data_IF_047073864504
#
_entry.id   IF_047073864504
#
_cell.length_a   1.000
_cell.length_b   1.000
_cell.length_c   1.000
_cell.angle_alpha   90.00
_cell.angle_beta   90.00
_cell.angle_gamma   90.00
#
_symmetry.space_group_name_H-M   'P 1'
#
loop_
_entity.id
_entity.type
_entity.pdbx_description
1 polymer ?
#
# COMPACT_ATOMS: atom_id res chain seq x y z
N UNK A 1 -18.92 18.42 11.34
CA UNK A 1 -19.47 18.00 9.85
C UNK A 1 -18.99 16.78 9.82
N UNK A 2 -19.97 15.82 9.21
CA UNK A 2 -19.33 14.65 9.04
C UNK A 2 -18.59 14.61 7.81
N UNK A 3 -17.36 14.25 7.48
CA UNK A 3 -16.77 14.16 6.38
C UNK A 3 -17.56 12.54 5.56
N UNK A 4 -17.52 12.95 4.39
CA UNK A 4 -17.92 11.52 3.53
C UNK A 4 -16.38 10.48 3.09
N UNK A 5 -16.74 9.83 2.64
CA UNK A 5 -15.95 8.88 2.58
C UNK A 5 -14.66 9.56 1.12
N UNK A 6 -15.73 9.82 0.22
CA UNK A 6 -14.69 10.69 -0.48
C UNK A 6 -13.59 11.50 -0.28
N UNK A 7 -14.25 12.71 0.78
CA UNK A 7 -13.42 13.49 1.38
C UNK A 7 -12.13 12.75 2.75
N UNK A 8 -13.00 11.85 2.82
CA UNK A 8 -11.52 11.40 4.00
C UNK A 8 -10.76 10.52 2.90
N UNK A 9 -10.94 10.14 1.95
CA UNK A 9 -10.39 9.38 0.77
C UNK A 9 -8.90 10.42 0.38
N UNK A 10 -9.39 11.64 -0.04
CA UNK A 10 -8.81 12.82 -0.48
C UNK A 10 -7.89 13.34 0.47
N UNK A 11 -8.40 13.09 1.59
CA UNK A 11 -7.21 13.68 2.88
C UNK A 11 -6.03 13.20 3.04
N UNK A 12 -6.17 11.65 3.13
CA UNK A 12 -5.55 10.68 3.08
C UNK A 12 -4.37 10.59 1.87
N UNK A 13 -5.02 10.86 0.38
CA UNK A 13 -4.19 11.26 -0.71
C UNK A 13 -2.91 12.16 -0.87
N UNK A 14 -3.82 13.32 0.15
CA UNK A 14 -3.17 14.49 0.06
C UNK A 14 -2.09 14.30 1.17
N UNK A 15 -1.81 13.86 2.38
CA UNK A 15 -1.14 13.16 3.14
C UNK A 15 -0.17 12.69 2.80
N UNK A 16 -0.35 11.87 1.94
CA UNK A 16 0.58 10.63 1.32
C UNK A 16 1.28 11.42 0.49
N UNK A 17 1.28 12.24 -0.55
CA UNK A 17 1.69 12.75 -1.70
C UNK A 17 2.69 13.69 -1.17
N UNK A 18 1.99 14.49 0.12
CA UNK A 18 3.34 15.23 0.65
C UNK A 18 4.12 14.83 1.34
N UNK A 19 3.98 13.61 2.14
CA UNK A 19 4.93 12.97 2.30
C UNK A 19 6.47 11.99 1.83
N UNK A 20 5.66 11.70 0.82
CA UNK A 20 6.45 10.50 -0.26
C UNK A 20 6.99 12.01 -1.22
N UNK A 21 6.85 13.56 -1.62
CA UNK A 21 7.78 14.15 -1.85
C UNK A 21 8.48 15.08 -0.67
N UNK A 22 9.07 14.37 0.65
CA UNK A 22 9.42 15.47 1.52
C UNK A 22 10.31 14.08 2.42
N UNK A 23 9.72 12.86 2.35
CA UNK A 23 10.50 11.60 2.77
C UNK A 23 10.98 10.47 1.71
N UNK A 24 12.03 10.40 1.89
CA UNK A 24 13.10 9.66 0.88
C UNK A 24 12.49 8.46 1.34
N UNK A 25 12.46 7.97 2.55
CA UNK A 25 12.11 6.89 3.40
C UNK A 25 10.98 5.78 2.64
N UNK A 26 9.78 7.11 3.17
CA UNK A 26 8.65 6.60 2.92
C UNK A 26 7.74 6.53 1.59
N UNK A 27 9.13 7.32 0.72
CA UNK A 27 8.85 7.07 -0.60
C UNK A 27 9.52 5.35 -1.41
N UNK A 28 10.19 4.95 -0.76
CA UNK A 28 10.70 3.67 -1.09
C UNK A 28 10.11 3.19 0.00
N UNK A 29 9.50 2.68 0.80
CA UNK A 29 8.59 1.91 1.38
C UNK A 29 7.36 1.71 1.00
N UNK A 30 6.55 2.77 0.30
CA UNK A 30 5.58 3.21 -0.55
C UNK A 30 5.53 2.51 -2.39
N UNK A 31 6.45 2.96 -2.60
CA UNK A 31 7.23 2.34 -4.17
C UNK A 31 6.92 0.76 -4.27
N UNK A 32 7.67 0.01 -3.02
CA UNK A 32 7.67 -1.02 -2.84
C UNK A 32 6.13 -1.62 -2.38
N UNK A 33 5.46 -1.09 -1.81
CA UNK A 33 4.16 -1.41 -1.75
C UNK A 33 3.27 -1.36 -2.98
N UNK A 34 3.10 -0.23 -3.82
CA UNK A 34 2.62 -0.27 -4.93
C UNK A 34 3.03 -1.80 -5.98
N UNK A 35 4.36 -1.94 -5.76
CA UNK A 35 4.99 -2.86 -6.88
C UNK A 35 4.72 -4.44 -6.20
N UNK A 36 4.12 -4.87 -5.00
CA UNK A 36 3.92 -5.91 -4.47
C UNK A 36 2.46 -5.68 -4.25
N UNK A 37 1.62 -5.04 -4.46
CA UNK A 37 0.64 -4.56 -4.32
C UNK A 37 -0.27 -5.41 -6.44
N UNK A 38 1.00 -4.50 -6.97
CA UNK A 38 0.43 -5.02 -8.47
C UNK A 38 0.93 -6.53 -8.75
N UNK A 39 1.92 -7.09 -7.95
CA UNK A 39 2.31 -8.76 -7.85
C UNK A 39 1.01 -9.43 -7.35
N UNK A 40 0.29 -8.77 -6.02
CA UNK A 40 -0.80 -9.63 -5.52
C UNK A 40 -1.64 -9.73 -6.91
N UNK A 41 -2.12 -8.49 -7.08
CA UNK A 41 -3.03 -8.00 -8.10
C UNK A 41 -2.95 -9.25 -9.55
N UNK A 42 -2.19 -9.38 -9.87
CA UNK A 42 -0.92 -10.26 -11.40
C UNK A 42 -2.00 -11.85 -11.04
N UNK A 43 -1.34 -12.37 -9.53
CA UNK A 43 -1.56 -13.69 -9.20
C UNK A 43 -2.80 -14.31 -8.20
N UNK A 44 -3.55 -13.06 -8.19
CA UNK A 44 -5.49 -13.26 -7.74
C UNK A 44 -5.68 -13.35 -9.36
N UNK A 45 -5.35 -12.80 -10.68
CA UNK A 45 -6.03 -13.17 -11.39
C UNK A 45 -5.16 -14.56 -12.38
N UNK A 46 -3.88 -15.14 -12.07
CA UNK A 46 -3.63 -15.80 -12.49
C UNK A 46 -4.21 -17.56 -11.96
N UNK A 47 -4.18 -18.65 -13.12
CA UNK A 47 -5.21 -19.88 -12.61
C UNK A 47 -3.87 -20.95 -13.14
N UNK A 48 -2.40 -20.62 -12.88
CA UNK A 48 -1.14 -21.85 -12.64
C UNK A 48 -1.91 -21.88 -11.28
N UNK A 49 -1.03 -23.76 -11.44
CA UNK A 49 -0.74 -24.32 -10.12
C UNK A 49 -0.06 -23.55 -9.01
N UNK A 50 0.99 -22.64 -9.25
CA UNK A 50 1.94 -21.93 -8.34
C UNK A 50 0.90 -20.57 -7.77
N UNK A 51 0.26 -20.29 -8.40
CA UNK A 51 -0.35 -19.11 -8.09
C UNK A 51 -1.48 -18.83 -6.89
N UNK A 52 -2.04 -20.12 -6.34
CA UNK A 52 -2.54 -19.62 -4.70
C UNK A 52 -1.42 -19.70 -3.85
N UNK A 53 -0.20 -20.47 -3.70
CA UNK A 53 1.09 -19.75 -2.91
C UNK A 53 2.06 -18.76 -3.33
N UNK A 54 2.22 -17.56 -4.28
CA UNK A 54 2.30 -16.70 -5.06
C UNK A 54 1.55 -15.56 -4.64
N UNK A 55 0.06 -15.83 -4.32
CA UNK A 55 -0.87 -15.20 -3.98
C UNK A 55 -1.18 -14.56 -2.58
N UNK A 56 -0.58 -16.24 -1.98
CA UNK A 56 -0.60 -15.91 -0.38
C UNK A 56 0.83 -15.05 0.36
N UNK A 57 1.83 -15.51 -0.57
CA UNK A 57 2.88 -14.44 -0.25
C UNK A 57 2.89 -12.88 0.02
N UNK A 58 2.15 -12.93 -1.18
CA UNK A 58 2.25 -11.48 -1.49
C UNK A 58 1.43 -10.37 -0.93
N UNK A 59 0.27 -10.89 -0.65
CA UNK A 59 -0.90 -10.59 0.42
C UNK A 59 -0.15 -10.47 1.84
N UNK A 60 0.92 -11.01 1.72
CA UNK A 60 1.51 -11.20 3.30
C UNK A 60 2.31 -9.70 3.66
N UNK A 61 3.21 -9.79 2.07
CA UNK A 61 4.51 -8.61 2.03
C UNK A 61 3.61 -7.53 1.79
N UNK A 62 2.96 -7.21 0.84
CA UNK A 62 1.22 -6.19 0.92
C UNK A 62 1.17 -5.29 2.77
N UNK A 63 0.40 -6.76 3.15
CA UNK A 63 -0.36 -6.44 4.98
C UNK A 63 1.28 -5.91 5.63
N UNK A 64 2.00 -6.38 5.49
CA UNK A 64 2.96 -5.90 6.23
C UNK A 64 3.84 -4.46 5.81
N UNK A 65 3.92 -4.08 4.61
CA UNK A 65 4.14 -2.85 4.31
C UNK A 65 2.87 -1.81 4.67
N UNK A 66 1.41 -2.45 4.34
CA UNK A 66 0.31 -1.53 4.94
C UNK A 66 0.66 -0.72 6.14
N UNK A 67 1.13 -2.28 7.06
CA UNK A 67 1.61 -1.73 8.51
C UNK A 67 2.55 -0.56 8.97
N UNK A 68 3.98 -0.95 7.80
CA UNK A 68 4.98 -0.10 8.04
C UNK A 68 4.56 1.13 7.85
N UNK A 69 3.86 1.43 6.59
CA UNK A 69 3.30 2.48 6.58
C UNK A 69 2.63 3.30 7.35
N UNK A 70 1.35 2.71 7.84
CA UNK A 70 1.04 3.55 8.46
C UNK A 70 1.63 4.12 10.11
N UNK A 71 2.33 3.11 10.60
CA UNK A 71 2.88 3.76 11.57
C UNK A 71 4.19 4.83 11.31
N UNK A 72 4.32 4.87 9.59
CA UNK A 72 5.10 5.78 9.27
C UNK A 72 4.55 7.22 9.19
N UNK A 73 3.28 7.08 8.91
CA UNK A 73 2.09 8.03 8.95
C UNK A 73 1.90 8.81 10.39
N UNK A 74 2.07 7.81 11.02
CA UNK A 74 1.47 8.21 12.71
C UNK A 74 2.72 9.14 13.13
N UNK A 75 3.91 8.74 12.63
CA UNK A 75 4.90 9.41 13.29
C UNK A 75 5.66 10.98 12.80
N UNK A 76 4.49 12.25 12.63
CA UNK A 76 4.57 13.59 12.10
C UNK A 76 4.67 14.05 13.42
#
# INVERSE_FOLDING_TARGET
>A
MTLTISDRLSVIQSYIEKRYKADETFRDVYNDYLTYLDAHRFWSHNTTDVAPVRRREYAQLVSELEKELMQMLKKT
#
